data_IF_271795065010
#
_entry.id   IF_271795065010
#
_cell.length_a   1.000
_cell.length_b   1.000
_cell.length_c   1.000
_cell.angle_alpha   90.00
_cell.angle_beta   90.00
_cell.angle_gamma   90.00
#
_symmetry.space_group_name_H-M   'P 1'
#
loop_
_entity.id
_entity.type
_entity.pdbx_description
1 polymer ?
#
# COMPACT_ATOMS: atom_id res chain seq x y z
N UNK A 1 -17.60 -6.83 -5.42
CA UNK A 1 -16.65 -5.26 -4.58
C UNK A 1 -15.16 -5.31 -4.90
N UNK A 2 -14.53 -4.02 -5.25
CA UNK A 2 -13.38 -3.77 -6.02
C UNK A 2 -12.68 -3.64 -4.92
N UNK A 3 -11.43 -4.05 -4.79
CA UNK A 3 -10.21 -4.03 -3.91
C UNK A 3 -9.60 -3.17 -4.67
N UNK A 4 -8.23 -2.22 -3.72
CA UNK A 4 -7.44 -1.39 -4.04
C UNK A 4 -6.19 -1.57 -3.08
N UNK A 5 -5.37 -1.65 -3.75
CA UNK A 5 -4.07 -2.08 -2.84
C UNK A 5 -3.42 -0.75 -3.21
N UNK A 6 -2.30 -0.04 -2.09
CA UNK A 6 -1.54 0.93 -2.02
C UNK A 6 -0.64 0.10 -1.37
N UNK A 7 1.02 0.90 -1.62
CA UNK A 7 1.54 0.76 -1.24
C UNK A 7 2.03 2.05 -0.07
N UNK A 8 2.77 1.36 1.39
CA UNK A 8 2.62 2.85 1.62
C UNK A 8 3.53 3.82 1.40
N UNK A 9 3.51 5.46 1.73
CA UNK A 9 4.38 6.36 1.47
C UNK A 9 5.70 5.96 2.50
N UNK A 10 6.91 6.85 2.11
CA UNK A 10 8.30 7.23 2.62
C UNK A 10 7.99 7.85 4.19
N UNK A 11 7.03 9.20 3.80
CA UNK A 11 7.21 9.90 4.52
C UNK A 11 5.33 9.44 5.28
N UNK A 12 5.67 9.73 7.03
CA UNK A 12 4.54 9.57 7.81
C UNK A 12 4.48 10.72 8.60
N UNK A 13 2.96 11.13 8.97
CA UNK A 13 2.59 11.96 9.58
C UNK A 13 2.16 11.13 11.24
N UNK A 14 3.16 11.88 11.94
CA UNK A 14 3.04 11.58 13.29
C UNK A 14 1.93 12.54 14.22
N UNK A 15 1.77 12.14 15.43
CA UNK A 15 0.95 13.10 16.55
C UNK A 15 1.99 13.58 17.59
N UNK A 16 2.12 14.20 18.54
CA UNK A 16 3.27 14.36 19.50
C UNK A 16 2.13 13.92 20.84
N UNK A 17 0.84 13.38 20.52
CA UNK A 17 0.29 13.02 21.82
C UNK A 17 -0.90 12.27 21.48
N UNK A 18 -0.89 11.22 21.96
CA UNK A 18 -2.15 9.97 21.64
C UNK A 18 -2.12 8.63 22.22
N UNK A 19 -3.21 7.89 22.34
CA UNK A 19 -3.07 6.46 22.61
C UNK A 19 -2.06 5.99 21.66
N UNK A 20 -1.18 5.04 22.31
CA UNK A 20 -0.56 3.86 21.75
C UNK A 20 -1.43 3.37 20.74
N UNK A 21 -0.74 1.93 19.74
CA UNK A 21 -0.97 1.16 19.14
C UNK A 21 -1.71 -0.11 19.70
N UNK A 22 -3.73 -0.24 19.42
CA UNK A 22 -3.60 -2.02 20.18
C UNK A 22 -4.47 -2.40 19.00
N UNK A 23 -3.45 -3.49 18.98
CA UNK A 23 -2.99 -4.69 17.45
C UNK A 23 -4.22 -5.16 17.82
N UNK A 24 -5.09 -5.45 19.07
CA UNK A 24 -6.36 -6.18 18.81
C UNK A 24 -7.17 -5.85 18.15
N UNK A 25 -7.57 -4.10 17.90
CA UNK A 25 -8.07 -3.10 17.37
C UNK A 25 -7.96 -2.99 15.49
N UNK A 26 -6.84 -3.28 15.20
CA UNK A 26 -6.50 -3.70 14.17
C UNK A 26 -7.10 -4.96 12.90
N UNK A 27 -7.13 -3.90 12.02
CA UNK A 27 -8.31 -4.76 10.89
C UNK A 27 -6.83 -6.31 10.78
N UNK A 28 -7.07 -7.54 10.55
CA UNK A 28 -6.52 -8.84 10.47
C UNK A 28 -6.01 -8.74 11.65
N UNK A 29 -6.45 -9.49 12.58
CA UNK A 29 -6.06 -9.52 13.94
C UNK A 29 -4.86 -11.01 13.70
N UNK A 30 -5.06 -11.66 12.89
CA UNK A 30 -4.47 -13.02 12.26
C UNK A 30 -3.20 -12.46 11.79
N UNK A 31 -2.60 -11.54 11.61
CA UNK A 31 -1.50 -10.62 11.47
C UNK A 31 -0.22 -10.50 12.39
N UNK A 32 -1.36 -10.18 13.97
CA UNK A 32 -1.02 -9.93 15.13
C UNK A 32 0.70 -10.53 15.06
N UNK A 33 0.67 -11.80 15.26
CA UNK A 33 2.30 -12.70 15.78
C UNK A 33 3.37 -11.82 14.60
N UNK A 34 2.89 -12.29 13.18
CA UNK A 34 3.97 -11.30 12.11
C UNK A 34 4.19 -10.50 12.33
N UNK A 35 3.34 -9.10 13.13
CA UNK A 35 3.33 -7.57 13.29
C UNK A 35 4.35 -7.80 14.20
N UNK A 36 4.16 -8.21 15.63
CA UNK A 36 5.03 -8.36 17.05
C UNK A 36 6.40 -8.60 16.30
N UNK A 37 6.48 -9.70 15.92
CA UNK A 37 8.02 -10.06 15.58
C UNK A 37 8.84 -9.39 14.29
N UNK A 38 7.75 -8.71 13.67
CA UNK A 38 9.01 -7.46 12.57
C UNK A 38 8.86 -6.38 12.98
N UNK A 39 8.10 -6.31 14.31
CA UNK A 39 8.38 -4.57 14.77
C UNK A 39 9.34 -4.76 15.94
N UNK A 40 9.33 -6.19 16.68
CA UNK A 40 10.23 -6.03 17.55
C UNK A 40 11.19 -5.93 16.76
N UNK A 41 11.59 -6.70 16.03
CA UNK A 41 13.09 -7.37 15.38
C UNK A 41 13.53 -5.68 14.82
N UNK A 42 12.76 -4.84 14.45
CA UNK A 42 12.58 -3.55 14.19
C UNK A 42 13.30 -2.62 15.15
N UNK A 43 12.62 -2.40 16.21
CA UNK A 43 12.98 -1.76 17.57
C UNK A 43 14.68 -2.24 17.49
N UNK A 44 14.75 -3.58 17.45
CA UNK A 44 15.95 -4.13 18.20
C UNK A 44 17.15 -3.21 17.00
N UNK A 45 16.99 -3.55 15.57
CA UNK A 45 17.42 -3.33 14.94
C UNK A 45 17.89 -1.69 14.95
N UNK A 46 17.18 -0.80 15.25
CA UNK A 46 16.93 0.28 14.89
C UNK A 46 17.78 1.18 16.11
N UNK A 47 18.09 0.11 17.47
CA UNK A 47 18.67 0.87 18.32
C UNK A 47 20.01 0.28 18.29
N UNK A 48 20.52 -0.41 17.02
CA UNK A 48 22.13 -0.97 17.15
C UNK A 48 22.69 0.43 16.04
N UNK A 49 24.03 0.16 16.37
CA UNK A 49 24.97 0.74 15.57
C UNK A 49 25.05 0.68 14.08
N UNK A 50 23.90 -0.37 13.46
CA UNK A 50 24.22 -1.25 12.24
C UNK A 50 22.95 -0.45 11.38
N UNK A 51 21.77 0.20 12.05
CA UNK A 51 20.66 0.50 11.70
C UNK A 51 20.31 0.98 10.53
N UNK A 52 21.20 2.35 10.68
CA UNK A 52 20.87 2.64 9.18
C UNK A 52 21.58 1.93 7.71
N UNK A 53 22.65 0.96 7.90
CA UNK A 53 22.82 0.28 7.01
C UNK A 53 21.77 -0.86 6.44
N UNK A 54 21.76 -1.94 7.72
CA UNK A 54 20.08 -2.83 7.74
C UNK A 54 18.87 -2.14 7.30
N UNK A 55 18.58 -0.87 7.39
CA UNK A 55 17.14 -0.38 7.20
C UNK A 55 17.16 -0.02 5.59
N UNK A 56 18.70 0.67 5.01
CA UNK A 56 18.85 1.22 4.05
C UNK A 56 18.35 2.68 3.75
N UNK A 57 19.17 3.70 4.93
CA UNK A 57 18.83 4.75 4.98
C UNK A 57 20.08 5.51 5.59
N UNK A 58 19.64 6.85 5.01
CA UNK A 58 21.13 7.71 5.48
C UNK A 58 20.82 8.58 7.01
N UNK A 59 21.51 8.88 7.51
CA UNK A 59 21.57 9.72 8.51
C UNK A 59 20.63 10.79 9.01
N UNK A 60 20.11 11.47 7.89
CA UNK A 60 19.44 12.44 7.60
C UNK A 60 17.87 11.77 8.57
N UNK A 61 17.59 10.56 8.36
CA UNK A 61 16.40 10.11 9.32
C UNK A 61 16.75 9.57 10.20
N UNK A 62 17.62 9.31 11.05
CA UNK A 62 17.73 8.96 11.93
C UNK A 62 16.62 9.78 13.35
N UNK A 63 16.00 10.54 13.45
CA UNK A 63 14.78 10.21 14.14
C UNK A 63 13.93 9.92 13.34
N UNK A 64 13.35 9.23 12.32
CA UNK A 64 12.61 8.72 11.90
C UNK A 64 12.72 6.79 12.00
N UNK A 65 14.38 7.11 12.10
CA UNK A 65 14.80 5.29 12.87
C UNK A 65 14.58 5.16 14.44
N UNK A 66 14.67 6.07 15.29
CA UNK A 66 14.34 6.11 16.46
C UNK A 66 13.19 5.95 16.81
N UNK A 67 12.09 6.44 16.15
CA UNK A 67 11.02 6.34 16.17
C UNK A 67 10.21 4.92 16.43
N UNK A 68 11.12 3.91 15.51
CA UNK A 68 10.85 2.60 15.50
C UNK A 68 11.09 1.44 17.20
N UNK A 69 11.84 2.15 17.61
CA UNK A 69 12.53 1.75 19.13
C UNK A 69 11.39 1.64 19.93
N UNK A 70 10.33 2.73 19.61
CA UNK A 70 8.79 3.07 20.70
C UNK A 70 7.68 2.72 19.75
N UNK A 71 7.50 1.85 19.44
CA UNK A 71 6.49 1.23 18.23
C UNK A 71 5.37 1.11 19.19
N UNK A 72 5.35 0.33 20.54
CA UNK A 72 4.80 0.65 21.40
C UNK A 72 3.58 1.49 22.34
N UNK A 73 4.48 2.51 22.08
CA UNK A 73 4.52 3.69 22.92
C UNK A 73 4.30 4.98 22.41
N UNK A 74 4.67 4.87 20.99
CA UNK A 74 4.30 6.09 20.38
C UNK A 74 2.78 6.44 20.19
N UNK A 75 2.44 7.92 19.67
CA UNK A 75 1.39 8.07 19.23
C UNK A 75 0.53 7.32 17.90
N UNK A 76 -0.33 6.85 18.03
CA UNK A 76 -0.93 5.77 17.24
C UNK A 76 -1.82 7.21 16.07
N UNK A 77 -2.14 7.02 14.97
CA UNK A 77 -2.68 7.49 14.13
C UNK A 77 -3.90 6.70 12.99
N UNK A 78 -4.72 7.25 12.41
CA UNK A 78 -5.21 6.55 11.23
C UNK A 78 -4.64 6.50 10.08
N UNK A 79 -4.50 5.09 9.43
CA UNK A 79 -3.71 5.11 8.35
C UNK A 79 -3.96 6.41 7.34
N UNK A 80 -5.18 6.53 6.82
CA UNK A 80 -5.71 7.64 6.35
C UNK A 80 -4.92 9.23 6.43
N UNK A 81 -4.60 9.13 7.97
CA UNK A 81 -3.56 10.37 8.50
C UNK A 81 -2.27 10.31 8.06
N UNK A 82 -1.75 8.97 8.54
CA UNK A 82 -0.24 8.78 8.51
C UNK A 82 0.33 8.76 7.53
N UNK A 83 -0.24 8.48 6.13
CA UNK A 83 0.35 8.33 4.74
C UNK A 83 0.49 9.92 4.20
N UNK A 84 1.65 10.33 3.74
CA UNK A 84 1.93 11.53 3.44
C UNK A 84 2.18 11.41 1.66
N UNK A 85 2.52 12.39 1.30
CA UNK A 85 3.34 12.44 -0.43
C UNK A 85 2.33 12.34 -1.14
N UNK A 86 3.26 12.30 -2.60
CA UNK A 86 2.54 12.32 -3.93
C UNK A 86 1.28 11.28 -4.68
N UNK A 87 1.46 9.99 -3.90
CA UNK A 87 -0.06 9.23 -4.04
C UNK A 87 -1.03 9.60 -2.52
N UNK A 88 -0.98 9.64 -1.90
CA UNK A 88 -1.71 10.25 -0.80
C UNK A 88 -2.05 11.55 -1.12
N UNK A 89 -1.35 12.58 -1.66
CA UNK A 89 -1.49 13.54 -1.60
C UNK A 89 -2.87 14.00 -3.11
N UNK A 90 -3.00 12.90 -3.96
CA UNK A 90 -3.63 12.64 -4.98
C UNK A 90 -4.70 11.93 -4.74
N UNK A 91 -4.33 10.75 -4.21
CA UNK A 91 -6.26 10.32 -3.08
C UNK A 91 -6.56 11.09 -2.95
N UNK A 92 -6.31 12.53 -1.27
CA UNK A 92 -6.64 13.43 -0.78
C UNK A 92 -7.96 12.97 -0.21
N UNK A 93 -7.38 12.06 1.06
CA UNK A 93 -8.45 11.42 1.40
C UNK A 93 -8.87 12.31 2.46
N UNK A 94 -8.46 13.09 2.84
CA UNK A 94 -9.29 14.31 3.82
C UNK A 94 -10.61 15.22 2.92
N UNK A 95 -10.22 15.11 1.60
CA UNK A 95 -11.11 16.12 0.92
C UNK A 95 -12.39 14.63 0.54
N UNK A 96 -11.95 13.61 0.58
CA UNK A 96 -13.24 12.84 -0.43
C UNK A 96 -15.06 13.37 0.54
N UNK A 97 -15.71 12.74 0.45
CA UNK A 97 -17.43 12.93 0.66
C UNK A 97 -17.13 11.62 1.50
N UNK A 98 -18.38 12.36 2.32
CA UNK A 98 -18.46 10.73 3.69
C UNK A 98 -18.77 9.56 3.10
N UNK A 99 -19.61 9.55 1.37
CA UNK A 99 -19.58 8.54 0.47
C UNK A 99 -18.78 7.54 0.27
N UNK A 100 -17.57 8.56 -0.37
CA UNK A 100 -16.19 8.20 -0.75
C UNK A 100 -15.65 7.80 0.35
N UNK A 101 -15.65 8.04 1.61
CA UNK A 101 -14.82 7.85 2.93
C UNK A 101 -15.35 6.42 3.29
N UNK A 102 -16.55 6.22 3.41
CA UNK A 102 -17.06 4.71 3.56
C UNK A 102 -16.28 3.54 2.88
N UNK A 103 -16.39 4.07 1.07
CA UNK A 103 -16.14 3.02 0.37
C UNK A 103 -14.45 2.81 0.39
N UNK A 104 -13.77 3.93 0.94
CA UNK A 104 -12.00 3.56 1.17
C UNK A 104 -11.80 2.73 2.17
N UNK A 105 -13.05 3.15 3.51
CA UNK A 105 -13.04 2.14 4.82
C UNK A 105 -12.91 0.37 4.28
N UNK A 106 -13.78 0.50 3.34
CA UNK A 106 -14.34 -0.61 2.78
C UNK A 106 -13.17 -1.60 1.66
N UNK A 107 -13.15 -0.24 0.92
CA UNK A 107 -12.13 -1.24 -0.32
C UNK A 107 -10.84 -0.51 -0.53
N UNK A 108 -10.13 -0.05 0.48
CA UNK A 108 -8.89 0.73 0.22
C UNK A 108 -8.07 -0.71 1.41
N UNK A 109 -6.75 -0.90 1.01
CA UNK A 109 -5.43 -1.55 1.93
C UNK A 109 -4.41 -0.89 1.26
N UNK A 110 -3.83 -0.77 2.33
CA UNK A 110 -2.04 -0.12 2.23
C UNK A 110 -1.46 -1.78 3.00
N UNK A 111 -0.53 -2.09 2.19
CA UNK A 111 0.50 -3.33 2.48
C UNK A 111 1.65 -3.00 3.00
N UNK A 112 2.02 -2.94 4.08
CA UNK A 112 3.42 -2.70 4.75
C UNK A 112 4.34 -3.27 4.99
N UNK A 113 5.10 -2.75 5.02
CA UNK A 113 6.65 -3.76 5.90
C UNK A 113 6.52 -3.98 7.05
N UNK A 114 6.22 -3.00 7.85
CA UNK A 114 5.78 -3.21 9.03
C UNK A 114 4.56 -3.85 9.66
N UNK A 115 3.53 -3.56 8.95
CA UNK A 115 2.23 -3.79 9.76
C UNK A 115 1.37 -5.20 8.48
N UNK A 116 1.93 -5.51 7.57
CA UNK A 116 1.46 -6.49 6.86
C UNK A 116 -0.18 -5.85 5.97
N UNK A 117 -0.89 -5.52 6.18
CA UNK A 117 -2.27 -4.95 5.71
C UNK A 117 -2.77 -4.39 6.78
N UNK A 118 -3.46 -2.95 6.14
CA UNK A 118 -4.17 -1.99 7.17
C UNK A 118 -5.10 -1.42 6.09
N UNK A 119 -6.27 -1.51 6.91
CA UNK A 119 -7.47 -0.09 6.27
C UNK A 119 -6.84 1.26 6.63
N UNK A 120 -7.97 2.07 5.66
CA UNK A 120 -7.95 3.79 6.61
C UNK A 120 -7.77 4.10 8.00
N UNK A 121 -8.90 3.29 8.53
CA UNK A 121 -9.27 3.13 9.91
C UNK A 121 -8.26 3.08 10.94
N UNK A 122 -7.21 1.82 10.50
CA UNK A 122 -6.05 1.61 11.33
C UNK A 122 -5.43 2.38 12.08
N UNK A 123 -5.14 2.27 13.29
CA UNK A 123 -4.40 3.28 14.13
C UNK A 123 -2.89 2.60 13.80
N UNK A 124 -2.10 3.32 13.62
CA UNK A 124 -0.44 2.79 13.94
C UNK A 124 0.30 3.82 14.12
N UNK A 125 1.49 3.65 14.51
CA UNK A 125 2.49 4.87 14.90
C UNK A 125 3.41 5.45 13.30
N UNK A 126 3.89 5.98 13.51
CA UNK A 126 5.05 6.54 12.09
C UNK A 126 6.11 4.89 12.33
N UNK A 127 5.96 5.12 11.62
CA UNK A 127 7.73 3.84 11.01
C UNK A 127 8.62 4.14 9.76
N UNK A 128 9.88 3.75 10.02
CA UNK A 128 10.60 3.41 8.80
C UNK A 128 11.13 2.30 8.99
N UNK A 129 10.37 1.66 7.43
CA UNK A 129 10.58 0.36 7.11
C UNK A 129 10.31 0.43 5.55
N UNK A 130 10.97 -0.51 5.01
CA UNK A 130 10.73 -0.65 3.22
C UNK A 130 10.33 -2.22 3.06
N UNK A 131 9.87 -2.12 2.35
CA UNK A 131 9.50 -4.35 1.69
C UNK A 131 10.67 -4.64 1.66
N UNK A 132 11.69 -4.05 1.20
CA UNK A 132 12.64 -4.26 0.07
C UNK A 132 14.02 -4.50 1.16
N UNK A 133 13.84 -4.53 2.63
CA UNK A 133 14.25 -4.71 4.17
C UNK A 133 14.59 -6.30 4.13
N UNK A 134 15.78 -6.80 4.29
CA UNK A 134 15.94 -7.90 5.30
C UNK A 134 16.40 -7.90 6.84
N UNK A 135 15.96 -8.14 7.10
CA UNK A 135 15.55 -8.16 9.00
C UNK A 135 16.45 -9.48 9.96
N UNK A 136 17.68 -8.97 10.21
CA UNK A 136 18.35 -9.93 11.15
C UNK A 136 17.23 -11.11 11.90
N UNK A 137 17.28 -12.22 11.31
CA UNK A 137 16.80 -13.31 12.62
C UNK A 137 15.35 -13.56 11.30
N UNK A 138 14.81 -12.72 10.99
CA UNK A 138 13.66 -13.21 10.07
C UNK A 138 13.92 -13.38 8.29
N UNK A 139 14.79 -12.69 8.17
CA UNK A 139 14.99 -12.51 6.27
C UNK A 139 14.12 -11.68 6.16
N UNK A 140 14.29 -11.81 4.43
CA UNK A 140 13.69 -10.94 3.58
C UNK A 140 12.02 -10.83 3.70
N UNK A 141 11.77 -8.85 4.30
CA UNK A 141 10.10 -9.01 4.22
C UNK A 141 9.49 -9.49 4.09
N UNK A 142 9.66 -9.43 2.24
CA UNK A 142 8.69 -9.90 1.34
C UNK A 142 8.32 -11.20 1.17
N UNK A 143 9.01 -12.26 1.64
CA UNK A 143 8.92 -13.42 2.38
C UNK A 143 8.55 -13.82 3.56
N UNK A 144 8.76 -13.04 4.66
CA UNK A 144 8.01 -12.72 5.94
C UNK A 144 6.41 -12.87 6.23
N UNK A 145 6.26 -12.06 4.60
CA UNK A 145 4.61 -11.29 4.95
C UNK A 145 3.83 -12.65 3.71
N UNK A 146 4.55 -13.07 2.96
CA UNK A 146 3.70 -13.87 2.26
C UNK A 146 2.76 -14.98 2.93
N UNK A 147 3.07 -15.69 3.62
CA UNK A 147 2.30 -16.56 4.20
C UNK A 147 0.70 -16.27 4.90
N UNK A 148 1.22 -15.53 5.70
CA UNK A 148 0.43 -14.33 6.55
C UNK A 148 -0.69 -13.71 5.62
N UNK A 149 -0.01 -12.48 5.01
CA UNK A 149 -0.78 -12.03 4.06
C UNK A 149 -1.71 -12.85 2.97
N UNK A 150 -1.40 -14.11 2.53
CA UNK A 150 -1.84 -14.75 1.32
C UNK A 150 -3.38 -15.25 1.94
N UNK A 151 -2.56 -15.37 3.54
CA UNK A 151 -4.22 -16.25 4.24
C UNK A 151 -5.04 -15.44 4.65
N UNK A 152 -4.95 -13.87 4.71
CA UNK A 152 -5.72 -12.75 5.08
C UNK A 152 -6.27 -12.27 4.12
N UNK A 153 -5.41 -12.01 3.17
CA UNK A 153 -6.16 -11.18 1.91
C UNK A 153 -6.55 -11.91 0.60
N UNK A 154 -6.60 -13.24 0.59
CA UNK A 154 -7.28 -13.85 -0.81
C UNK A 154 -9.01 -14.38 0.18
N UNK A 155 -8.91 -14.49 1.69
CA UNK A 155 -10.35 -14.20 2.63
C UNK A 155 -11.07 -12.81 2.00
N UNK A 156 -10.31 -12.38 2.27
CA UNK A 156 -11.18 -10.31 2.06
C UNK A 156 -11.17 -10.16 0.63
N UNK A 157 -10.32 -10.64 -0.68
CA UNK A 157 -10.76 -10.11 -1.90
C UNK A 157 -12.03 -11.04 -2.18
N UNK A 158 -12.25 -12.08 -1.96
CA UNK A 158 -13.36 -12.89 -2.56
C UNK A 158 -13.14 -13.08 -3.67
N UNK A 159 -14.61 -12.48 -4.89
CA UNK A 159 -14.77 -12.38 -5.62
C UNK A 159 -14.89 -11.17 -6.32
N UNK A 160 -13.94 -10.03 -5.51
CA UNK A 160 -13.79 -8.62 -6.25
C UNK A 160 -12.80 -8.35 -6.90
N UNK A 161 -13.17 -7.75 -8.48
CA UNK A 161 -11.60 -7.20 -8.89
C UNK A 161 -10.63 -6.56 -7.79
N UNK A 162 -9.24 -7.00 -8.24
CA UNK A 162 -8.31 -6.47 -7.68
C UNK A 162 -7.32 -5.51 -8.56
N UNK A 163 -7.42 -4.18 -8.02
CA UNK A 163 -6.66 -2.89 -8.38
C UNK A 163 -5.24 -2.46 -7.57
N UNK A 164 -4.27 -2.91 -8.18
CA UNK A 164 -3.22 -3.05 -7.71
C UNK A 164 -2.09 -1.90 -8.17
N UNK A 165 -2.23 -0.85 -7.06
CA UNK A 165 -1.39 0.23 -7.43
C UNK A 165 0.21 -0.07 -6.64
N UNK A 166 0.35 -0.72 -6.13
CA UNK A 166 1.86 -1.49 -5.08
C UNK A 166 2.72 -0.85 -6.29
N UNK A 167 4.41 -0.67 -5.84
CA UNK A 167 5.46 -1.40 -6.51
C UNK A 167 5.80 -2.59 -6.64
N UNK A 168 6.86 -3.39 -7.27
CA UNK A 168 6.87 -4.59 -7.78
C UNK A 168 7.32 -5.01 -6.51
N UNK A 169 7.93 -4.26 -5.60
CA UNK A 169 8.92 -4.38 -3.76
C UNK A 169 7.38 -4.71 -2.86
N UNK A 170 6.47 -4.01 -3.07
CA UNK A 170 5.21 -4.42 -2.22
C UNK A 170 4.22 -5.49 -2.98
N UNK A 171 4.15 -5.58 -3.91
CA UNK A 171 3.83 -6.67 -5.26
C UNK A 171 4.10 -7.66 -4.33
N UNK A 172 5.23 -8.22 -4.26
CA UNK A 172 6.36 -9.01 -3.95
C UNK A 172 6.25 -10.19 -2.69
N UNK A 173 5.41 -9.14 -1.66
CA UNK A 173 4.94 -9.96 -0.07
C UNK A 173 3.61 -10.71 -0.67
N UNK A 174 2.92 -10.13 -1.11
CA UNK A 174 1.03 -10.89 -1.86
C UNK A 174 1.15 -11.03 -3.14
N UNK A 175 0.75 -11.77 -3.91
CA UNK A 175 0.06 -11.67 -5.20
C UNK A 175 -0.42 -12.37 -5.26
N UNK A 176 -1.89 -12.57 -5.82
CA UNK A 176 -3.01 -13.37 -6.03
C UNK A 176 -3.05 -14.21 -6.66
N UNK A 177 -3.11 -15.80 -6.56
CA UNK A 177 -3.27 -16.95 -7.18
C UNK A 177 -4.32 -17.68 -7.56
N UNK A 178 -4.01 -18.90 -8.59
CA UNK A 178 -5.39 -19.02 -8.67
C UNK A 178 -6.19 -18.88 -9.42
N UNK A 179 -7.53 -18.79 -8.90
CA UNK A 179 -8.59 -18.15 -9.39
C UNK A 179 -8.84 -16.48 -9.22
N UNK A 180 -8.15 -15.89 -8.07
CA UNK A 180 -7.78 -14.72 -7.89
C UNK A 180 -6.90 -13.77 -8.88
N UNK A 181 -6.10 -14.47 -9.54
CA UNK A 181 -5.45 -14.04 -10.17
C UNK A 181 -5.85 -13.40 -11.49
N UNK A 182 -6.88 -14.32 -12.26
CA UNK A 182 -7.41 -13.81 -13.06
C UNK A 182 -8.33 -12.35 -13.50
N UNK A 183 -8.96 -12.01 -11.38
CA UNK A 183 -9.43 -10.48 -11.57
C UNK A 183 -8.08 -9.49 -10.74
N UNK A 184 -6.73 -9.96 -10.95
CA UNK A 184 -5.88 -9.02 -10.42
C UNK A 184 -5.49 -8.28 -11.73
N UNK A 185 -5.30 -6.82 -11.66
CA UNK A 185 -5.18 -6.03 -12.32
C UNK A 185 -3.82 -5.16 -11.28
N UNK A 186 -2.77 -4.97 -11.76
CA UNK A 186 -1.82 -4.28 -11.77
C UNK A 186 -2.30 -2.80 -12.56
N UNK A 187 -1.60 -1.80 -11.84
CA UNK A 187 -1.93 -0.43 -12.60
C UNK A 187 -0.55 0.04 -13.53
N UNK A 188 -0.13 0.40 -13.77
CA UNK A 188 0.93 0.84 -14.94
C UNK A 188 0.74 2.32 -15.67
N UNK A 189 1.81 3.24 -15.05
CA UNK A 189 1.49 4.67 -16.03
C UNK A 189 2.92 4.70 -16.53
N UNK A 190 2.55 4.62 -17.94
CA UNK A 190 3.17 5.84 -18.93
C UNK A 190 2.89 6.82 -19.24
N UNK A 191 3.65 7.96 -19.73
CA UNK A 191 4.05 8.98 -20.30
C UNK A 191 4.38 9.03 -21.65
N UNK A 192 3.31 9.50 -22.53
CA UNK A 192 3.72 9.22 -24.29
C UNK A 192 3.94 10.75 -24.69
N UNK A 193 5.08 10.72 -25.58
CA UNK A 193 5.56 11.86 -25.81
C UNK A 193 6.35 11.53 -27.19
N UNK A 194 5.74 12.43 -28.17
CA UNK A 194 6.12 11.84 -29.50
C UNK A 194 6.14 10.81 -30.10
N UNK A 195 5.21 9.84 -29.50
CA UNK A 195 4.89 8.41 -30.03
C UNK A 195 6.06 7.36 -29.01
N UNK A 196 6.96 8.33 -28.07
CA UNK A 196 7.92 7.50 -26.83
C UNK A 196 7.37 7.05 -25.60
N UNK A 197 6.90 6.10 -25.65
CA UNK A 197 6.47 6.07 -23.90
C UNK A 197 7.50 5.51 -22.80
N UNK A 198 7.75 6.03 -21.62
CA UNK A 198 8.29 6.67 -20.37
C UNK A 198 7.67 6.09 -19.33
N UNK A 199 8.23 5.14 -18.21
CA UNK A 199 7.89 5.36 -16.66
C UNK A 199 8.54 6.05 -16.04
N UNK A 200 7.71 7.10 -15.73
CA UNK A 200 8.53 8.16 -15.13
C UNK A 200 7.48 7.90 -13.77
N UNK A 201 8.59 7.71 -12.66
CA UNK A 201 8.22 7.36 -10.76
C UNK A 201 7.00 8.10 -9.93
N UNK A 202 7.53 9.37 -10.58
CA UNK A 202 6.96 10.65 -10.00
C UNK A 202 5.48 10.52 -10.30
N UNK A 203 5.55 10.39 -11.49
CA UNK A 203 3.81 10.92 -12.37
C UNK A 203 3.30 9.33 -12.07
N UNK A 204 3.72 8.27 -12.01
CA UNK A 204 3.09 6.94 -11.88
C UNK A 204 2.28 6.57 -10.11
N UNK A 205 3.04 7.62 -9.08
CA UNK A 205 2.83 7.37 -7.87
C UNK A 205 1.64 8.19 -7.72
N UNK A 206 1.54 10.05 -8.91
CA UNK A 206 0.06 10.76 -8.49
C UNK A 206 -0.51 9.98 -9.23
N UNK A 207 -0.50 9.49 -10.43
CA UNK A 207 -1.36 8.62 -11.40
C UNK A 207 -2.42 8.01 -10.71
N UNK A 208 -1.28 6.94 -10.21
CA UNK A 208 -2.20 5.98 -8.67
C UNK A 208 -2.76 6.54 -7.95
N UNK A 209 -2.47 7.53 -7.71
CA UNK A 209 -3.58 8.03 -6.59
C UNK A 209 -4.78 8.68 -6.98
N UNK A 210 -4.53 9.23 -8.42
CA UNK A 210 -5.92 9.73 -8.59
C UNK A 210 -6.85 8.33 -9.12
N UNK A 211 -6.38 7.70 -9.76
CA UNK A 211 -6.92 6.55 -10.15
C UNK A 211 -8.08 5.25 -9.00
N UNK A 212 -7.27 5.37 -7.55
CA UNK A 212 -7.92 5.08 -6.52
C UNK A 212 -9.02 6.21 -6.26
N UNK A 213 -8.82 7.88 -5.85
CA UNK A 213 -9.29 8.29 -6.34
C UNK A 213 -11.06 8.14 -6.65
N UNK A 214 -10.67 8.55 -7.72
CA UNK A 214 -11.71 8.62 -9.40
C UNK A 214 -12.61 6.75 -9.15
N UNK A 215 -12.20 6.14 -8.69
CA UNK A 215 -12.47 4.49 -8.71
C UNK A 215 -13.51 4.85 -6.80
N UNK A 216 -13.14 5.57 -6.05
CA UNK A 216 -13.84 5.77 -4.90
C UNK A 216 -15.07 6.27 -4.90
N UNK A 217 -14.97 7.76 -5.75
CA UNK A 217 -15.50 8.88 -6.12
C UNK A 217 -16.97 8.56 -7.26
N UNK A 218 -16.53 7.54 -8.36
CA UNK A 218 -17.23 7.33 -9.07
C UNK A 218 -18.61 6.71 -8.45
N UNK A 219 -18.04 5.77 -7.37
CA UNK A 219 -19.55 4.62 -6.69
C UNK A 219 -19.63 3.52 -7.49
N UNK A 220 -18.95 3.55 -8.93
CA UNK A 220 -19.02 2.06 -9.74
C UNK A 220 -18.39 1.49 -9.02
N UNK A 221 -18.64 -0.04 -9.31
CA UNK A 221 -18.08 -1.21 -8.73
C UNK A 221 -18.09 -2.58 -9.88
N UNK A 222 -16.74 -2.11 -11.24
CA UNK A 222 -16.42 -3.41 -12.19
C UNK A 222 -16.04 -4.62 -10.96
N UNK A 223 -16.66 -5.17 -12.05
CA UNK A 223 -16.57 -6.81 -11.85
C UNK A 223 -16.12 -7.75 -12.49
N UNK A 224 -15.11 -7.04 -13.54
CA UNK A 224 -14.21 -7.51 -14.62
C UNK A 224 -13.16 -6.52 -14.73
N UNK A 225 -12.33 -7.25 -14.94
CA UNK A 225 -11.10 -6.51 -15.85
C UNK A 225 -11.16 -5.06 -16.58
N UNK A 226 -12.14 -5.71 -18.03
CA UNK A 226 -12.81 -5.23 -18.62
C UNK A 226 -13.40 -3.92 -18.66
N UNK A 227 -14.28 -4.17 -17.37
CA UNK A 227 -15.36 -3.29 -17.10
C UNK A 227 -14.24 -2.25 -15.87
N UNK A 228 -13.16 -2.68 -15.62
CA UNK A 228 -12.62 -1.85 -14.78
C UNK A 228 -11.88 -0.93 -15.87
N UNK A 229 -11.15 -1.42 -17.33
CA UNK A 229 -10.71 -0.40 -18.00
C UNK A 229 -11.88 0.29 -18.70
N UNK A 230 -12.69 0.14 -18.92
CA UNK A 230 -13.95 1.03 -19.26
C UNK A 230 -14.12 2.27 -18.37
N UNK A 231 -14.11 1.78 -17.36
CA UNK A 231 -14.84 2.72 -16.31
C UNK A 231 -13.34 3.77 -16.18
N UNK A 232 -12.35 3.10 -16.00
CA UNK A 232 -10.69 4.64 -16.27
C UNK A 232 -10.48 4.82 -17.66
N UNK A 233 -10.97 4.44 -18.41
CA UNK A 233 -10.90 5.16 -19.70
C UNK A 233 -11.98 6.33 -20.39
N UNK A 234 -12.72 5.98 -18.96
CA UNK A 234 -13.56 7.76 -19.10
C UNK A 234 -13.06 8.98 -18.36
N UNK A 235 -11.88 8.59 -17.81
CA UNK A 235 -10.93 9.85 -17.23
C UNK A 235 -9.18 9.58 -18.10
N UNK A 236 -9.18 8.78 -18.58
CA UNK A 236 -7.56 8.88 -19.16
C UNK A 236 -7.81 7.53 -20.35
N UNK A 237 -6.47 7.47 -21.01
CA UNK A 237 -6.27 6.53 -22.05
C UNK A 237 -6.18 5.52 -21.25
N UNK A 238 -6.78 4.11 -21.30
CA UNK A 238 -6.25 3.30 -20.52
C UNK A 238 -6.39 2.14 -21.42
N UNK A 239 -5.18 0.97 -21.40
CA UNK A 239 -5.37 0.06 -22.15
C UNK A 239 -4.93 -1.40 -20.81
N UNK A 240 -5.28 -2.35 -21.55
CA UNK A 240 -5.43 -3.50 -20.55
C UNK A 240 -5.25 -4.94 -21.29
N UNK A 241 -3.80 -5.54 -21.21
CA UNK A 241 -3.39 -6.64 -21.55
C UNK A 241 -3.00 -7.69 -20.47
N UNK A 242 -3.15 -8.83 -20.95
CA UNK A 242 -3.05 -10.15 -20.12
C UNK A 242 -1.52 -10.17 -20.03
N UNK A 243 -0.71 -10.11 -18.55
CA UNK A 243 0.55 -10.39 -18.07
C UNK A 243 0.75 -11.51 -17.31
N UNK A 244 0.90 -12.79 -17.64
CA UNK A 244 0.99 -14.04 -16.47
C UNK A 244 -0.67 -14.49 -16.48
N UNK A 245 -0.83 -14.59 -15.52
CA UNK A 245 -2.36 -15.04 -14.82
C UNK A 245 -2.93 -13.90 -14.66
N UNK A 246 -2.53 -12.63 -14.49
CA UNK A 246 -3.18 -11.80 -14.47
C UNK A 246 -3.54 -10.32 -15.57
N UNK A 247 -3.82 -9.57 -15.06
CA UNK A 247 -3.80 -7.84 -15.94
C UNK A 247 -2.76 -7.21 -15.90
N UNK A 248 -2.61 -6.48 -16.44
CA UNK A 248 -1.82 -4.78 -16.62
C UNK A 248 -2.74 -4.06 -16.65
N UNK A 249 -3.27 -2.68 -16.26
CA UNK A 249 -4.33 -1.90 -16.73
C UNK A 249 -2.96 -0.50 -16.64
N UNK A 250 -2.75 0.30 -18.24
CA UNK A 250 -1.41 1.23 -18.17
C UNK A 250 -2.71 2.46 -19.44
N UNK A 251 -2.13 2.66 -18.34
CA UNK A 251 -2.62 4.50 -18.25
C UNK A 251 -1.86 4.98 -19.00
N UNK A 252 -1.86 5.92 -19.74
CA UNK A 252 -1.45 6.66 -20.97
C UNK A 252 -1.60 8.26 -20.78
N UNK A 253 -0.49 8.97 -20.17
CA UNK A 253 -0.54 10.50 -19.94
C UNK A 253 0.09 11.12 -21.00
N UNK A 254 -0.45 11.68 -21.93
CA UNK A 254 -0.13 12.77 -22.93
C UNK A 254 0.11 13.79 -22.19
N UNK A 255 1.41 15.04 -23.25
CA UNK A 255 2.07 15.92 -22.36
C UNK A 255 0.63 16.93 -23.12
#
# INVERSE_FOLDING_TARGET
MTLILLPPSEGKTGRARGRSVDLESLSFPELNPTREAVLDTLAKVSASGDAFGVLGVGPSLAHEVERNIHWRTEPAVPASELYSGVLYDALGYATLSPGSKRRANSRLLVVSGAWGALRMGDRVPPYRLSMATTLPGLGPLASVWRDPLRASLDAAVGKSVIVDCRSSTYAAAWRPADELAAKWVAVSVVRERGGVRSVVSHNAKHTRGLVARYLLESGKDPGTPKALQKLIGEQWHAELDRTGAGWTLTVVEHD
#
